data_IF_964278003940
#
_entry.id   IF_964278003940
#
_cell.length_a   1.000
_cell.length_b   1.000
_cell.length_c   1.000
_cell.angle_alpha   90.00
_cell.angle_beta   90.00
_cell.angle_gamma   90.00
#
_symmetry.space_group_name_H-M   'P 1'
#
loop_
_entity.id
_entity.type
_entity.pdbx_description
1 polymer ?
#
# COMPACT_ATOMS: atom_id res chain seq x y z
N UNK A 1 41.05 20.77 -14.66
CA UNK A 1 40.65 20.46 -13.35
C UNK A 1 39.19 20.77 -13.27
N UNK A 2 38.74 22.25 -13.31
CA UNK A 2 37.21 22.13 -13.84
C UNK A 2 36.67 21.23 -14.47
N UNK A 3 36.99 20.86 -15.88
CA UNK A 3 36.21 19.70 -16.54
C UNK A 3 36.02 18.12 -15.50
N UNK A 4 36.67 18.19 -15.08
CA UNK A 4 37.33 16.98 -13.67
C UNK A 4 36.27 17.03 -12.95
N UNK A 5 35.84 18.16 -12.32
CA UNK A 5 34.97 18.51 -11.30
C UNK A 5 33.44 18.22 -11.84
N UNK A 6 33.01 18.39 -13.26
CA UNK A 6 31.79 18.73 -13.61
C UNK A 6 31.84 17.46 -13.68
N UNK A 7 32.72 16.14 -14.40
CA UNK A 7 32.11 14.83 -14.63
C UNK A 7 31.85 14.26 -13.21
N UNK A 8 32.83 14.63 -12.18
CA UNK A 8 32.63 14.02 -10.88
C UNK A 8 30.97 14.48 -9.88
N UNK A 9 30.76 15.90 -10.58
CA UNK A 9 29.24 16.11 -10.05
C UNK A 9 28.25 15.56 -10.63
N UNK A 10 28.77 15.02 -12.24
CA UNK A 10 27.56 14.38 -12.69
C UNK A 10 27.37 13.13 -12.67
N UNK A 11 28.19 12.84 -12.07
CA UNK A 11 28.19 10.82 -11.76
C UNK A 11 27.41 11.06 -10.23
N UNK A 12 27.16 11.41 -9.61
CA UNK A 12 26.78 12.02 -8.43
C UNK A 12 25.31 11.70 -8.53
N UNK A 13 24.39 12.39 -9.46
CA UNK A 13 23.32 12.66 -9.39
C UNK A 13 22.63 11.27 -10.54
N UNK A 14 23.34 10.11 -10.89
CA UNK A 14 23.01 8.73 -11.30
C UNK A 14 22.76 7.95 -9.77
N UNK A 15 22.98 8.71 -8.79
CA UNK A 15 22.66 7.86 -7.46
C UNK A 15 21.51 8.19 -6.65
N UNK A 16 20.57 9.48 -7.57
CA UNK A 16 19.26 9.66 -6.96
C UNK A 16 17.82 8.75 -6.64
N UNK A 17 17.96 7.94 -6.18
CA UNK A 17 16.43 7.16 -5.94
C UNK A 17 15.33 8.14 -5.34
N UNK A 18 13.82 7.43 -5.97
CA UNK A 18 12.78 7.96 -5.91
C UNK A 18 12.74 7.73 -4.08
N UNK A 19 12.33 8.87 -3.70
CA UNK A 19 11.63 9.22 -2.15
C UNK A 19 10.63 7.70 -1.92
N UNK A 20 11.28 6.81 -1.12
CA UNK A 20 10.67 5.54 -0.57
C UNK A 20 9.87 6.28 1.14
N UNK A 21 8.85 6.26 1.25
CA UNK A 21 7.74 6.85 2.41
C UNK A 21 6.78 5.63 2.52
N UNK A 22 6.62 5.50 4.22
CA UNK A 22 5.46 4.49 4.92
C UNK A 22 4.47 5.25 5.82
N UNK A 23 3.85 4.75 6.27
CA UNK A 23 2.84 6.11 7.37
C UNK A 23 2.30 4.49 7.43
N UNK A 24 1.42 4.92 9.23
CA UNK A 24 0.52 3.97 9.20
C UNK A 24 -0.64 4.80 9.48
N UNK A 25 -1.78 4.55 9.24
CA UNK A 25 -3.28 5.00 8.89
C UNK A 25 -4.34 4.66 10.22
N UNK A 26 -4.30 4.99 10.88
CA UNK A 26 -5.00 4.69 12.71
C UNK A 26 -6.71 5.12 11.93
N UNK A 27 -7.30 3.91 12.70
CA UNK A 27 -8.75 4.02 12.71
C UNK A 27 -9.65 3.78 14.24
N UNK A 28 -10.42 4.26 14.43
CA UNK A 28 -11.17 3.99 15.83
C UNK A 28 -12.50 4.23 15.47
N UNK A 29 -13.53 3.33 15.81
CA UNK A 29 -15.37 3.33 15.71
C UNK A 29 -15.41 4.42 16.86
N UNK A 30 -17.26 4.33 16.80
CA UNK A 30 -18.05 4.93 18.00
C UNK A 30 -17.89 4.22 19.28
N UNK A 31 -17.58 3.28 18.91
CA UNK A 31 -17.39 1.84 20.26
C UNK A 31 -15.91 1.73 21.02
N UNK A 32 -15.16 2.88 20.38
CA UNK A 32 -13.77 2.21 20.72
C UNK A 32 -12.51 1.06 19.95
N UNK A 33 -13.64 0.71 19.30
CA UNK A 33 -12.63 -0.48 18.10
C UNK A 33 -11.29 0.21 17.43
N UNK A 34 -10.44 0.07 17.36
CA UNK A 34 -9.49 0.64 16.50
C UNK A 34 -9.15 -0.65 15.61
N UNK A 35 -8.42 0.27 14.35
CA UNK A 35 -7.03 -0.78 13.37
C UNK A 35 -6.25 0.31 12.85
N UNK A 36 -5.76 -0.06 12.20
CA UNK A 36 -4.47 0.49 11.10
C UNK A 36 -4.02 -0.32 9.88
N UNK A 37 -4.26 0.47 8.87
CA UNK A 37 -3.16 0.36 7.66
C UNK A 37 -2.30 1.21 7.38
N UNK A 38 -1.21 0.06 6.64
CA UNK A 38 0.32 0.87 6.38
C UNK A 38 0.31 1.45 5.00
N UNK A 39 0.09 2.48 4.65
CA UNK A 39 0.71 2.82 3.17
C UNK A 39 1.78 3.59 3.12
N UNK A 40 2.04 3.73 1.46
CA UNK A 40 3.44 4.21 1.23
C UNK A 40 4.04 4.21 0.05
N UNK A 41 4.85 3.92 -0.54
CA UNK A 41 5.65 3.92 -1.61
C UNK A 41 6.80 3.44 -1.89
N UNK A 42 6.82 2.52 -2.69
CA UNK A 42 8.15 1.41 -3.09
C UNK A 42 8.38 1.57 -4.74
N UNK A 43 9.56 1.71 -4.76
CA UNK A 43 9.98 2.26 -6.74
C UNK A 43 9.44 0.23 -7.13
N UNK A 44 9.47 -0.82 -5.70
CA UNK A 44 9.46 -2.37 -6.34
C UNK A 44 8.04 -2.80 -5.77
N UNK A 45 7.02 -1.98 -5.73
CA UNK A 45 5.29 -2.35 -5.51
C UNK A 45 5.29 -2.63 -6.96
N UNK A 46 4.54 -3.40 -7.03
CA UNK A 46 3.63 -4.27 -7.92
C UNK A 46 2.00 -3.43 -7.95
N UNK A 47 1.56 -3.62 -9.24
CA UNK A 47 0.31 -3.39 -9.19
C UNK A 47 -1.05 -4.52 -8.90
N UNK A 48 -0.20 -5.55 -8.07
CA UNK A 48 -0.77 -6.65 -7.54
C UNK A 48 -0.70 -7.29 -5.93
N UNK A 49 -1.02 -8.17 -5.84
CA UNK A 49 -1.10 -8.76 -4.25
C UNK A 49 -0.22 -9.46 -4.12
N UNK A 50 1.11 -9.40 -3.75
CA UNK A 50 2.63 -9.91 -4.14
C UNK A 50 3.01 -10.75 -2.43
N UNK A 51 2.49 -11.72 -2.31
CA UNK A 51 3.41 -12.93 -1.07
C UNK A 51 4.33 -12.42 -1.01
N UNK A 52 5.93 -12.19 -1.71
CA UNK A 52 6.67 -11.40 -1.23
C UNK A 52 7.05 -10.57 -0.94
N UNK A 53 6.13 -9.42 -0.64
CA UNK A 53 5.74 -8.12 0.01
C UNK A 53 5.06 -8.46 1.12
N UNK A 54 4.96 -9.60 1.42
CA UNK A 54 3.98 -10.15 2.64
C UNK A 54 2.58 -9.68 2.40
N UNK A 55 2.29 -8.98 1.20
CA UNK A 55 0.67 -8.83 0.53
C UNK A 55 0.17 -10.23 0.57
N UNK A 56 -1.23 -10.47 1.38
CA UNK A 56 -1.78 -12.03 1.09
C UNK A 56 -3.17 -11.16 1.21
N UNK A 57 -3.67 -12.02 0.28
CA UNK A 57 -5.12 -12.15 -0.24
C UNK A 57 -6.27 -12.73 1.23
N UNK A 58 -6.91 -11.88 1.59
CA UNK A 58 -7.45 -12.25 2.64
C UNK A 58 -9.09 -12.20 2.31
N UNK A 59 -9.46 -12.18 1.08
CA UNK A 59 -10.86 -11.99 0.54
C UNK A 59 -11.96 -13.11 1.09
N UNK A 60 -11.44 -13.78 1.61
CA UNK A 60 -12.44 -15.19 1.84
C UNK A 60 -12.47 -15.18 3.53
N UNK A 61 -11.30 -14.68 4.06
CA UNK A 61 -11.16 -14.34 5.93
C UNK A 61 -12.55 -13.41 6.11
N UNK A 62 -13.19 -13.99 7.00
CA UNK A 62 -14.23 -13.27 7.50
C UNK A 62 -13.88 -12.08 7.95
N UNK A 63 -15.20 -10.87 8.28
CA UNK A 63 -14.60 -10.00 9.46
C UNK A 63 -14.48 -10.15 10.52
N UNK A 64 -13.86 -9.16 10.91
CA UNK A 64 -13.80 -9.43 12.48
C UNK A 64 -14.91 -9.33 13.40
N UNK A 65 -15.17 -9.30 14.63
CA UNK A 65 -16.40 -8.43 15.39
C UNK A 65 -16.20 -7.18 15.56
N UNK A 66 -15.41 -6.29 15.61
CA UNK A 66 -14.78 -5.09 15.73
C UNK A 66 -14.87 -4.14 14.37
N UNK A 67 -13.74 -3.51 14.80
CA UNK A 67 -13.39 -3.03 13.54
C UNK A 67 -12.25 -3.70 12.90
N UNK A 68 -12.40 -3.81 11.73
CA UNK A 68 -11.75 -4.39 10.48
C UNK A 68 -11.34 -3.43 9.14
N UNK A 69 -10.21 -3.07 8.89
CA UNK A 69 -9.85 -1.83 7.98
C UNK A 69 -9.23 -2.68 6.97
N UNK A 70 -9.71 -3.21 5.93
CA UNK A 70 -8.99 -3.83 4.44
C UNK A 70 -8.57 -2.83 3.07
N UNK A 71 -7.22 -2.92 2.64
CA UNK A 71 -7.11 -2.03 1.04
C UNK A 71 -7.63 -3.43 0.55
N UNK A 72 -8.49 -3.30 -0.70
CA UNK A 72 -8.37 -3.83 -1.96
C UNK A 72 -8.25 -2.88 -3.03
N UNK A 73 -8.54 -3.77 -4.09
CA UNK A 73 -8.41 -3.13 -5.93
C UNK A 73 -10.02 -3.81 -6.09
N UNK A 74 -10.85 -2.46 -5.42
CA UNK A 74 -12.50 -2.93 -5.94
C UNK A 74 -12.62 -3.07 -6.87
N UNK A 75 -11.93 -2.84 -7.81
CA UNK A 75 -12.28 -2.57 -9.18
C UNK A 75 -12.37 -4.30 -9.60
N UNK A 76 -11.25 -4.88 -9.39
CA UNK A 76 -11.14 -6.02 -9.67
C UNK A 76 -11.56 -6.91 -8.74
N UNK A 77 -11.97 -7.00 -7.34
CA UNK A 77 -12.61 -7.45 -6.25
C UNK A 77 -14.35 -7.49 -7.18
N UNK A 78 -14.84 -6.77 -7.46
CA UNK A 78 -16.25 -6.86 -7.87
C UNK A 78 -16.07 -7.54 -9.41
N UNK A 79 -15.29 -7.66 -10.20
CA UNK A 79 -15.39 -8.31 -11.49
C UNK A 79 -14.58 -10.31 -11.36
N UNK A 80 -13.95 -10.20 -10.01
CA UNK A 80 -13.51 -12.17 -10.12
C UNK A 80 -14.25 -12.37 -8.86
N UNK A 81 -14.84 -11.73 -8.10
CA UNK A 81 -15.69 -12.79 -6.99
C UNK A 81 -17.23 -12.65 -7.35
N UNK A 82 -17.72 -13.91 -7.20
CA UNK A 82 -19.62 -14.44 -7.87
C UNK A 82 -20.72 -13.46 -6.48
N UNK A 83 -20.22 -12.53 -6.01
CA UNK A 83 -21.25 -11.81 -5.22
C UNK A 83 -20.83 -10.35 -4.67
N UNK A 84 -21.00 -9.30 -5.28
CA UNK A 84 -20.30 -7.97 -4.77
C UNK A 84 -21.40 -8.04 -3.50
N UNK A 85 -20.26 -8.21 -2.33
CA UNK A 85 -20.75 -7.27 -0.82
C UNK A 85 -21.00 -6.25 -1.44
N UNK A 86 -22.70 -5.69 -0.61
CA UNK A 86 -22.66 -4.51 -0.79
C UNK A 86 -21.94 -3.84 0.13
N UNK A 87 -21.55 -2.68 -1.22
CA UNK A 87 -20.76 -1.50 -0.25
C UNK A 87 -21.45 -1.19 0.80
N UNK A 88 -20.65 -1.26 2.14
CA UNK A 88 -21.24 -0.77 3.17
C UNK A 88 -20.75 0.57 3.76
N UNK A 89 -21.08 1.47 3.36
CA UNK A 89 -20.45 3.06 3.65
C UNK A 89 -20.91 3.58 4.86
N UNK A 90 -19.82 3.78 5.45
CA UNK A 90 -20.30 4.20 6.92
C UNK A 90 -19.44 5.54 7.20
#
# INVERSE_FOLDING_TARGET
MKKILVIVCFSFCSYSFGQEFSFELFFEDSEGNQDSIVLGYDQNATDDIDSAFGEDNIISVPYNSGLDVRVTDEQKALTNFPNPIPATYH
#
